data_IF_243640310359
#
_entry.id   IF_243640310359
#
_cell.length_a   1.000
_cell.length_b   1.000
_cell.length_c   1.000
_cell.angle_alpha   90.00
_cell.angle_beta   90.00
_cell.angle_gamma   90.00
#
_symmetry.space_group_name_H-M   'P 1'
#
loop_
_entity.id
_entity.type
_entity.pdbx_description
1 polymer ?
#
# COMPACT_ATOMS: atom_id res chain seq x y z
N UNK A 1 8.93 -10.58 1.70
CA UNK A 1 7.58 -9.91 1.36
C UNK A 1 7.41 -8.95 2.45
N UNK A 2 6.63 -7.54 2.67
CA UNK A 2 6.33 -6.69 3.56
C UNK A 2 4.90 -6.63 3.88
N UNK A 3 4.22 -7.01 4.98
CA UNK A 3 2.81 -6.49 5.16
C UNK A 3 2.81 -5.75 6.39
N UNK A 4 1.63 -4.80 6.20
CA UNK A 4 1.29 -3.87 6.83
C UNK A 4 -0.47 -3.75 7.35
N UNK A 5 -0.44 -3.95 8.75
CA UNK A 5 -2.10 -3.75 8.77
C UNK A 5 -2.35 -2.60 9.45
N UNK A 6 -3.47 -2.30 8.69
CA UNK A 6 -3.93 -1.03 8.63
C UNK A 6 -4.91 -0.71 10.24
N UNK A 7 -4.64 0.43 11.72
CA UNK A 7 -4.48 0.99 12.48
C UNK A 7 -5.93 1.58 12.60
N UNK A 8 -5.66 2.77 11.75
CA UNK A 8 -6.75 4.33 11.59
C UNK A 8 -7.39 4.14 10.61
N UNK A 9 -8.34 4.65 11.31
CA UNK A 9 -9.52 5.06 10.64
C UNK A 9 -9.51 4.78 8.71
N UNK A 10 -8.93 5.37 8.16
CA UNK A 10 -8.29 5.55 6.59
C UNK A 10 -7.66 6.01 6.28
N UNK A 11 -6.65 5.44 5.48
CA UNK A 11 -5.12 5.42 4.22
C UNK A 11 -5.35 5.30 3.61
N UNK A 12 -5.24 6.57 2.41
CA UNK A 12 -4.90 6.04 1.05
C UNK A 12 -3.71 5.30 0.64
N UNK A 13 -4.15 4.24 0.31
CA UNK A 13 -2.54 3.83 -0.65
C UNK A 13 -1.14 3.53 -0.58
N UNK A 14 -1.05 4.86 -0.85
CA UNK A 14 0.16 5.52 -1.63
C UNK A 14 0.74 6.08 -0.44
N UNK A 15 -0.16 6.69 0.24
CA UNK A 15 0.50 7.07 1.77
C UNK A 15 0.69 6.14 2.63
N UNK A 16 0.32 5.01 2.39
CA UNK A 16 0.25 4.11 3.65
C UNK A 16 1.58 3.48 2.92
N UNK A 17 2.18 3.23 2.13
CA UNK A 17 3.12 2.91 2.14
C UNK A 17 4.30 3.81 2.00
N UNK A 18 4.39 4.56 2.07
CA UNK A 18 5.37 6.29 2.82
C UNK A 18 5.17 5.99 4.48
N UNK A 19 3.89 5.91 5.02
CA UNK A 19 3.97 5.78 6.74
C UNK A 19 4.86 4.77 7.07
N UNK A 20 4.21 3.58 6.38
CA UNK A 20 4.89 2.49 6.37
C UNK A 20 6.68 2.08 6.19
N UNK A 21 7.08 3.34 5.54
CA UNK A 21 8.55 3.18 5.75
C UNK A 21 8.95 2.42 4.04
N UNK A 22 7.88 1.96 3.38
CA UNK A 22 8.05 0.76 2.51
C UNK A 22 8.70 1.58 0.82
N UNK A 23 8.53 3.18 1.27
CA UNK A 23 8.89 3.60 0.18
C UNK A 23 9.50 5.18 0.71
N UNK A 24 10.03 6.25 0.05
CA UNK A 24 10.57 6.80 0.64
C UNK A 24 9.12 8.36 0.22
N UNK A 25 9.03 8.03 -1.22
CA UNK A 25 8.15 9.12 -1.81
C UNK A 25 6.95 8.85 -2.37
N UNK A 26 6.19 9.79 -2.70
CA UNK A 26 4.61 8.90 -3.42
C UNK A 26 5.01 8.77 -5.14
N UNK A 27 6.50 9.37 -6.00
CA UNK A 27 6.36 8.49 -6.58
C UNK A 27 6.71 7.42 -6.48
N UNK A 28 7.35 6.70 -5.86
CA UNK A 28 8.01 5.64 -5.71
C UNK A 28 6.78 4.36 -5.36
N UNK A 29 6.17 5.07 -4.61
CA UNK A 29 4.81 4.62 -4.23
C UNK A 29 3.51 4.22 -5.24
N UNK A 30 3.34 5.24 -5.70
CA UNK A 30 2.74 4.93 -7.20
C UNK A 30 3.58 4.09 -8.29
N UNK A 31 4.80 3.80 -8.65
CA UNK A 31 5.65 3.17 -9.64
C UNK A 31 5.52 1.74 -9.27
N UNK A 32 5.49 1.29 -8.09
CA UNK A 32 5.12 -0.12 -7.16
C UNK A 32 3.88 -0.47 -7.46
N UNK A 33 2.79 0.72 -6.85
CA UNK A 33 1.04 -0.45 -7.38
C UNK A 33 0.91 -0.36 -8.43
N UNK A 34 1.59 1.32 -9.41
CA UNK A 34 0.50 0.37 -10.64
C UNK A 34 1.68 -0.46 -11.46
N UNK A 35 2.91 -0.69 -11.02
CA UNK A 35 3.99 -1.64 -11.19
C UNK A 35 3.06 -3.32 -10.63
N UNK A 36 1.73 -3.25 -9.68
CA UNK A 36 1.37 -4.45 -9.49
C UNK A 36 1.93 -5.23 -8.86
N UNK A 37 3.27 -4.47 -7.59
CA UNK A 37 3.68 -5.08 -7.11
C UNK A 37 3.23 -5.18 -5.50
N UNK A 38 2.21 -4.34 -5.38
CA UNK A 38 1.34 -4.20 -3.70
C UNK A 38 0.10 -4.84 -4.15
N UNK A 39 -0.28 -5.74 -2.98
CA UNK A 39 -1.31 -6.29 -2.86
C UNK A 39 -1.69 -5.54 -1.83
N UNK A 40 -3.31 -5.97 -1.59
CA UNK A 40 -4.59 -5.41 -0.56
C UNK A 40 -5.02 -6.51 -0.39
N UNK A 41 -5.13 -7.19 0.57
CA UNK A 41 -6.02 -8.40 0.73
C UNK A 41 -5.89 -9.47 0.23
N UNK A 42 -4.40 -9.68 -0.21
CA UNK A 42 -4.06 -10.81 -1.08
C UNK A 42 -4.26 -10.78 -2.81
N UNK A 43 -4.84 -9.86 -2.74
CA UNK A 43 -4.96 -9.10 -4.29
C UNK A 43 -4.47 -8.06 -5.36
N UNK A 44 -3.00 -8.57 -5.90
CA UNK A 44 -2.56 -7.28 -6.71
C UNK A 44 -3.82 -5.75 -6.68
N UNK A 45 -3.55 -4.51 -6.18
CA UNK A 45 -3.99 -3.58 -6.11
C UNK A 45 -3.23 -2.27 -7.14
N UNK A 46 -3.37 -1.50 -8.39
CA UNK A 46 -3.04 -1.03 -9.02
C UNK A 46 -3.46 0.46 -8.90
N UNK A 47 -4.26 0.87 -7.86
CA UNK A 47 -5.15 2.10 -7.77
C UNK A 47 -4.67 3.22 -6.32
N UNK A 48 -3.36 3.42 -6.71
CA UNK A 48 -2.89 4.55 -5.36
C UNK A 48 -3.61 5.41 -4.44
N UNK A 49 -5.11 5.80 -5.28
CA UNK A 49 -5.53 5.87 -4.24
C UNK A 49 -6.70 5.23 -3.34
N UNK A 50 -6.38 4.51 -3.34
CA UNK A 50 -6.99 3.27 -2.96
C UNK A 50 -7.69 3.57 -1.43
N UNK A 51 -8.84 3.59 -0.59
CA UNK A 51 -8.73 3.92 0.76
C UNK A 51 -8.63 2.39 1.46
N UNK A 52 -7.62 2.49 2.19
CA UNK A 52 -7.77 1.39 2.87
C UNK A 52 -7.64 1.76 4.47
N UNK A 53 -8.85 0.74 4.70
CA UNK A 53 -9.54 0.45 6.31
C UNK A 53 -8.64 -0.18 7.29
N UNK A 54 -9.30 -0.33 8.68
CA UNK A 54 -8.27 -1.24 10.02
C UNK A 54 -8.94 -2.03 9.50
N UNK A 55 -8.05 -3.60 9.63
CA UNK A 55 -8.30 -4.60 9.23
C UNK A 55 -7.81 -5.01 7.80
N UNK A 56 -7.68 -4.65 6.72
CA UNK A 56 -6.89 -4.21 5.84
C UNK A 56 -5.30 -4.70 5.78
N UNK A 57 -4.82 -5.66 5.24
CA UNK A 57 -3.67 -6.23 4.73
C UNK A 57 -3.08 -5.75 3.88
N UNK A 58 -1.80 -4.48 3.59
CA UNK A 58 -1.46 -4.45 2.22
C UNK A 58 0.09 -5.78 2.66
N UNK A 59 0.21 -6.30 1.38
CA UNK A 59 1.58 -6.67 0.95
C UNK A 59 2.41 -6.28 -0.18
N UNK A 60 3.61 -5.97 0.29
CA UNK A 60 4.47 -5.31 -0.65
C UNK A 60 5.47 -6.81 -1.12
N UNK A 61 5.64 -7.19 -2.82
CA UNK A 61 6.39 -8.00 -2.95
C UNK A 61 7.77 -7.73 -3.60
N UNK A 62 8.93 -7.97 -3.63
CA UNK A 62 9.78 -7.55 -4.03
C UNK A 62 11.39 -7.98 -3.47
#
# INVERSE_FOLDING_TARGET
MEKVRIHTEFIKLDALLKFAGLCETGGEAKELIQGGEVKLNGEPCTMRGKKCVPGDVVELEG
#
